data_IF_481749916787
#
_entry.id   IF_481749916787
#
_cell.length_a   1.000
_cell.length_b   1.000
_cell.length_c   1.000
_cell.angle_alpha   90.00
_cell.angle_beta   90.00
_cell.angle_gamma   90.00
#
_symmetry.space_group_name_H-M   'P 1'
#
loop_
_entity.id
_entity.type
_entity.pdbx_description
1 polymer ?
#
# COMPACT_ATOMS: atom_id res chain seq x y z
N UNK A 1 -1.99 -9.60 -2.09
CA UNK A 1 -2.33 -8.92 -3.21
C UNK A 1 -3.74 -8.44 -2.85
N UNK A 2 -4.18 -7.02 -2.89
CA UNK A 2 -5.47 -6.32 -3.06
C UNK A 2 -6.29 -6.54 -4.39
N UNK A 3 -7.14 -7.56 -3.61
CA UNK A 3 -8.46 -8.11 -4.96
C UNK A 3 -9.11 -7.00 -5.79
N UNK A 4 -9.32 -5.78 -4.84
CA UNK A 4 -10.45 -4.95 -5.28
C UNK A 4 -9.13 -4.09 -6.70
N UNK A 5 -7.95 -3.50 -6.09
CA UNK A 5 -7.11 -2.94 -7.35
C UNK A 5 -6.88 -4.14 -8.12
N UNK A 6 -6.64 -5.34 -7.79
CA UNK A 6 -6.97 -6.76 -9.03
C UNK A 6 -7.99 -6.30 -9.82
N UNK A 7 -9.36 -6.37 -9.85
CA UNK A 7 -10.71 -6.44 -10.01
C UNK A 7 -10.53 -5.16 -10.88
N UNK A 8 -9.73 -3.97 -9.98
CA UNK A 8 -10.53 -2.48 -11.20
C UNK A 8 -9.13 -2.41 -12.40
N UNK A 9 -8.16 -3.38 -11.82
CA UNK A 9 -7.12 -3.22 -13.36
C UNK A 9 -8.10 -4.06 -14.54
N UNK A 10 -8.42 -5.13 -14.39
CA UNK A 10 -8.75 -6.05 -15.44
C UNK A 10 -10.32 -5.13 -16.15
N UNK A 11 -11.15 -4.63 -14.98
CA UNK A 11 -11.68 -3.39 -15.94
C UNK A 11 -11.08 -2.32 -16.79
N UNK A 12 -10.57 -1.71 -16.23
CA UNK A 12 -9.17 -0.79 -17.08
C UNK A 12 -9.33 -1.68 -18.14
N UNK A 13 -8.14 -2.52 -18.29
CA UNK A 13 -8.26 -2.95 -19.42
C UNK A 13 -9.35 -3.67 -20.42
N UNK A 14 -10.60 -3.55 -20.01
CA UNK A 14 -11.92 -4.19 -20.38
C UNK A 14 -11.87 -5.57 -20.29
N UNK A 15 -10.93 -6.36 -19.23
CA UNK A 15 -11.28 -8.12 -19.65
C UNK A 15 -12.92 -8.01 -18.98
N UNK A 16 -13.12 -9.38 -19.18
CA UNK A 16 -14.12 -10.07 -18.49
C UNK A 16 -13.61 -10.95 -17.31
N UNK A 17 -13.60 -11.22 -16.52
CA UNK A 17 -13.53 -11.77 -15.16
C UNK A 17 -14.87 -12.42 -13.95
N UNK A 18 -14.30 -13.28 -12.92
CA UNK A 18 -14.80 -13.42 -12.11
C UNK A 18 -14.23 -13.59 -10.81
N UNK A 19 -14.59 -13.14 -9.77
CA UNK A 19 -13.71 -13.30 -8.44
C UNK A 19 -14.14 -14.28 -7.44
N UNK A 20 -14.14 -15.72 -7.32
CA UNK A 20 -14.70 -16.39 -6.41
C UNK A 20 -13.60 -17.28 -5.20
N UNK A 21 -13.78 -17.28 -3.83
CA UNK A 21 -12.65 -17.69 -3.14
C UNK A 21 -10.98 -17.80 -3.52
N UNK A 22 -10.91 -16.09 -3.63
CA UNK A 22 -9.67 -15.82 -4.01
C UNK A 22 -9.11 -16.14 -5.04
N UNK A 23 -9.79 -17.04 -6.23
CA UNK A 23 -9.35 -17.23 -7.30
C UNK A 23 -10.14 -15.75 -8.24
N UNK A 24 -9.35 -15.18 -9.17
CA UNK A 24 -9.62 -14.80 -10.41
C UNK A 24 -9.22 -15.38 -11.36
N UNK A 25 -10.59 -15.67 -12.31
CA UNK A 25 -10.61 -16.23 -13.55
C UNK A 25 -11.09 -15.12 -14.75
N UNK A 26 -9.73 -14.82 -15.05
CA UNK A 26 -10.45 -14.13 -16.62
C UNK A 26 -10.91 -14.99 -17.95
N UNK A 27 -11.91 -15.02 -18.68
CA UNK A 27 -12.07 -15.64 -19.20
C UNK A 27 -12.34 -14.99 -20.66
N UNK A 28 -12.38 -13.20 -20.92
CA UNK A 28 -11.86 -12.32 -22.34
C UNK A 28 -10.92 -11.59 -21.80
N UNK A 29 -9.92 -11.14 -22.58
CA UNK A 29 -8.51 -10.52 -22.92
C UNK A 29 -8.60 -9.24 -24.08
N UNK A 30 -10.02 -8.89 -24.44
CA UNK A 30 -9.84 -8.23 -25.71
C UNK A 30 -11.62 -8.35 -26.36
N UNK A 31 -10.98 -7.89 -27.40
CA UNK A 31 -12.71 -8.32 -28.54
C UNK A 31 -11.77 -9.61 -29.50
N UNK A 32 -13.12 -10.27 -29.52
CA UNK A 32 -12.52 -11.81 -30.28
C UNK A 32 -11.77 -13.17 -29.52
N UNK A 33 -11.48 -12.78 -28.14
CA UNK A 33 -11.08 -13.86 -27.30
C UNK A 33 -11.84 -14.98 -27.06
N UNK A 34 -12.31 -15.86 -27.65
CA UNK A 34 -13.70 -16.82 -27.49
C UNK A 34 -12.67 -18.28 -27.16
N UNK A 35 -12.42 -18.55 -26.06
CA UNK A 35 -12.03 -19.86 -25.49
C UNK A 35 -13.00 -20.59 -24.82
N UNK A 36 -13.56 -20.74 -26.06
CA UNK A 36 -15.03 -21.99 -25.53
C UNK A 36 -15.30 -22.28 -24.66
N UNK A 37 -15.08 -21.33 -23.44
CA UNK A 37 -15.97 -21.88 -21.89
C UNK A 37 -14.26 -22.12 -21.07
N UNK A 38 -13.29 -22.21 -21.47
CA UNK A 38 -11.88 -22.44 -20.96
C UNK A 38 -11.61 -20.56 -20.16
N UNK A 39 -10.63 -20.70 -19.38
CA UNK A 39 -10.24 -19.38 -18.98
C UNK A 39 -8.50 -18.75 -19.56
N UNK A 40 -8.96 -17.73 -19.81
CA UNK A 40 -7.69 -17.47 -20.18
C UNK A 40 -6.65 -16.82 -19.09
N UNK A 41 -6.86 -16.66 -18.15
CA UNK A 41 -5.80 -16.21 -17.09
C UNK A 41 -6.56 -16.96 -15.83
N UNK A 42 -5.88 -17.74 -15.01
CA UNK A 42 -6.42 -18.08 -13.67
C UNK A 42 -5.31 -17.54 -12.87
N UNK A 43 -5.69 -16.91 -11.71
CA UNK A 43 -5.18 -16.43 -10.75
C UNK A 43 -5.46 -16.53 -9.27
N UNK A 44 -4.50 -16.78 -8.48
CA UNK A 44 -5.02 -16.97 -7.17
C UNK A 44 -3.98 -15.74 -5.85
N UNK A 45 -5.18 -15.21 -5.59
CA UNK A 45 -4.73 -13.86 -5.51
C UNK A 45 -4.18 -14.24 -3.69
N UNK A 46 -4.10 -14.76 -3.33
CA UNK A 46 -3.29 -15.43 -1.84
C UNK A 46 -1.87 -15.82 -2.06
N UNK A 47 -1.98 -16.51 -2.97
CA UNK A 47 -0.73 -17.25 -3.55
C UNK A 47 0.82 -16.31 -4.46
N UNK A 48 -0.51 -15.43 -5.19
CA UNK A 48 0.05 -14.84 -6.18
C UNK A 48 0.22 -15.72 -7.88
N UNK A 49 -0.20 -17.10 -7.42
CA UNK A 49 0.08 -17.84 -8.80
C UNK A 49 -0.64 -17.63 -10.40
N UNK A 50 -0.13 -18.01 -10.88
CA UNK A 50 -0.67 -17.14 -12.20
C UNK A 50 -0.68 -18.44 -13.44
N UNK A 51 -1.95 -18.99 -13.34
CA UNK A 51 -2.01 -20.45 -14.65
C UNK A 51 -2.51 -19.48 -15.85
N UNK A 52 -2.28 -20.20 -16.78
CA UNK A 52 -2.42 -19.16 -18.10
C UNK A 52 -2.53 -20.02 -19.30
N UNK A 53 -3.46 -20.04 -20.22
CA UNK A 53 -3.65 -21.22 -21.49
C UNK A 53 -3.17 -20.49 -22.47
N UNK A 54 -1.78 -21.30 -22.78
CA UNK A 54 -0.90 -20.85 -23.89
C UNK A 54 -1.73 -21.61 -25.12
N UNK A 55 -2.40 -22.67 -25.42
CA UNK A 55 -3.16 -23.18 -26.70
C UNK A 55 -4.03 -22.10 -27.46
N UNK A 56 -4.88 -21.32 -26.20
CA UNK A 56 -5.70 -20.52 -27.00
C UNK A 56 -5.10 -19.36 -27.18
N UNK A 57 -3.67 -18.67 -26.50
CA UNK A 57 -3.54 -17.65 -26.44
C UNK A 57 -1.75 -17.48 -25.84
N UNK A 58 -1.04 -17.98 -27.33
CA UNK A 58 0.05 -18.06 -27.44
C UNK A 58 0.94 -16.88 -26.53
N UNK A 59 0.29 -15.59 -26.90
CA UNK A 59 1.08 -14.21 -26.16
C UNK A 59 0.60 -14.27 -24.57
N UNK A 60 0.32 -15.57 -23.95
CA UNK A 60 -0.25 -15.47 -22.59
C UNK A 60 0.38 -14.43 -21.48
N UNK A 61 2.00 -14.64 -21.88
CA UNK A 61 2.98 -14.03 -21.00
C UNK A 61 2.80 -12.46 -21.09
N UNK A 62 2.71 -11.89 -22.10
CA UNK A 62 2.42 -10.46 -22.69
C UNK A 62 1.45 -10.14 -21.48
N UNK A 63 0.12 -10.95 -21.39
CA UNK A 63 -1.44 -10.37 -21.16
C UNK A 63 -0.70 -10.57 -19.46
N UNK A 64 -0.36 -11.45 -19.20
CA UNK A 64 -0.13 -11.13 -17.54
C UNK A 64 1.04 -9.87 -17.37
N UNK A 65 1.93 -9.87 -18.10
CA UNK A 65 2.53 -8.95 -17.45
C UNK A 65 2.06 -6.82 -18.13
N UNK A 66 0.94 -7.30 -18.89
CA UNK A 66 0.19 -6.01 -18.83
C UNK A 66 -0.92 -5.85 -18.12
N UNK A 67 -1.61 -6.76 -17.17
CA UNK A 67 -2.39 -6.78 -16.24
C UNK A 67 -1.43 -6.24 -14.88
N UNK A 68 -0.20 -6.71 -14.41
CA UNK A 68 0.72 -6.47 -13.62
C UNK A 68 0.89 -5.24 -13.19
N UNK A 69 1.41 -4.98 -14.82
CA UNK A 69 2.02 -3.07 -15.39
C UNK A 69 0.48 -2.38 -14.66
N UNK A 70 -0.72 -2.67 -15.20
CA UNK A 70 -1.80 -1.85 -14.91
C UNK A 70 -2.17 -1.92 -13.12
N UNK A 71 -1.83 -3.29 -12.43
CA UNK A 71 -2.47 -3.75 -11.09
C UNK A 71 -1.58 -2.51 -10.36
N UNK A 72 0.14 -2.66 -10.76
CA UNK A 72 1.14 -1.93 -10.08
C UNK A 72 0.46 -0.46 -10.16
N UNK A 73 0.44 -0.18 -10.87
CA UNK A 73 -0.03 1.82 -11.13
C UNK A 73 -1.25 1.97 -10.43
N UNK A 74 -2.30 1.05 -10.52
CA UNK A 74 -3.81 1.35 -9.91
C UNK A 74 -3.32 1.28 -7.98
N UNK A 75 -2.27 0.05 -8.22
CA UNK A 75 -2.00 -0.37 -5.80
C UNK A 75 -0.98 0.86 -5.81
N UNK A 76 -0.32 1.40 -6.67
CA UNK A 76 0.34 2.76 -6.06
C UNK A 76 -0.43 3.91 -5.55
N UNK A 77 -1.53 4.43 -6.31
CA UNK A 77 -2.36 5.12 -6.14
C UNK A 77 -3.49 5.18 -5.28
N UNK A 78 -3.95 3.68 -5.31
CA UNK A 78 -4.90 3.42 -3.52
C UNK A 78 -4.24 3.12 -2.44
N UNK A 79 -2.61 2.93 -2.40
CA UNK A 79 -1.46 3.11 -1.46
C UNK A 79 -1.54 3.99 -0.89
N UNK A 80 -1.35 4.96 -1.84
CA UNK A 80 -1.38 6.66 -1.47
C UNK A 80 -2.60 7.27 -0.81
N UNK A 81 -3.19 6.64 -1.31
CA UNK A 81 -4.47 7.27 -1.04
C UNK A 81 -4.97 6.95 0.48
N UNK A 82 -5.14 5.47 0.82
CA UNK A 82 -5.49 4.66 1.63
C UNK A 82 -4.40 5.61 2.91
N UNK A 83 -3.34 5.67 2.22
CA UNK A 83 -2.69 6.26 3.35
C UNK A 83 -2.86 7.48 4.10
N UNK A 84 -3.42 8.34 2.96
CA UNK A 84 -3.84 9.66 3.23
C UNK A 84 -4.88 9.60 4.00
N UNK A 85 -5.81 8.84 3.94
CA UNK A 85 -7.14 8.67 4.30
C UNK A 85 -6.73 8.33 5.75
N UNK A 86 -6.05 7.43 6.39
CA UNK A 86 -5.66 7.23 7.13
C UNK A 86 -5.15 7.73 8.15
N UNK A 87 -3.78 8.17 7.83
CA UNK A 87 -3.21 9.80 8.61
C UNK A 87 -4.24 10.79 9.00
N UNK A 88 -5.24 11.19 8.19
CA UNK A 88 -6.15 11.73 8.18
C UNK A 88 -7.04 12.00 9.45
N UNK A 89 -7.75 10.70 9.46
CA UNK A 89 -8.50 10.35 10.64
C UNK A 89 -7.50 10.30 11.92
N UNK A 90 -6.61 10.12 11.81
CA UNK A 90 -5.48 10.22 13.20
C UNK A 90 -4.74 11.57 13.43
N UNK A 91 -5.27 12.71 12.95
CA UNK A 91 -5.11 13.77 12.99
C UNK A 91 -3.64 14.48 12.37
N UNK A 92 -3.62 13.61 11.13
CA UNK A 92 -1.87 14.38 10.77
C UNK A 92 -3.08 14.87 9.27
N UNK A 93 -2.21 15.92 8.94
CA UNK A 93 -2.25 16.78 7.84
C UNK A 93 -1.27 16.39 6.20
N UNK A 94 -2.19 16.34 5.38
CA UNK A 94 -1.06 16.38 4.06
C UNK A 94 -0.41 17.56 3.33
N UNK A 95 0.64 16.92 3.60
CA UNK A 95 1.78 17.74 2.87
C UNK A 95 2.45 17.11 1.69
N UNK A 96 1.84 18.05 -0.15
CA UNK A 96 2.73 17.48 -1.17
C UNK A 96 4.40 17.57 -0.53
N UNK A 97 5.39 16.65 -1.29
CA UNK A 97 6.53 16.69 -1.53
C UNK A 97 6.82 17.83 -3.12
N UNK A 98 6.93 19.48 -2.82
CA UNK A 98 7.30 19.74 -3.99
C UNK A 98 8.21 19.85 -4.99
N UNK A 99 9.21 19.00 -4.27
CA UNK A 99 10.49 18.46 -4.82
C UNK A 99 11.19 17.56 -5.44
N UNK A 100 9.90 16.68 -5.18
CA UNK A 100 9.92 15.57 -5.94
C UNK A 100 9.84 14.97 -7.45
N UNK A 101 10.68 14.57 -8.33
CA UNK A 101 10.43 14.20 -9.49
C UNK A 101 9.93 12.54 -9.20
N UNK A 102 8.54 12.31 -10.11
CA UNK A 102 8.55 10.62 -10.02
C UNK A 102 9.35 9.77 -11.05
N UNK A 103 10.23 8.49 -10.40
CA UNK A 103 11.22 7.86 -11.32
C UNK A 103 9.91 6.66 -11.73
N UNK A 104 10.87 5.57 -12.28
CA UNK A 104 9.86 4.44 -12.48
C UNK A 104 9.59 3.38 -11.58
N UNK A 105 10.48 3.37 -10.35
CA UNK A 105 10.56 2.73 -8.98
C UNK A 105 9.51 3.66 -7.53
N UNK A 106 10.08 4.27 -7.58
CA UNK A 106 9.37 5.89 -6.90
C UNK A 106 8.05 6.79 -7.47
N UNK A 107 6.87 6.38 -7.00
CA UNK A 107 5.80 7.09 -8.21
C UNK A 107 5.32 8.24 -6.87
N UNK A 108 5.53 8.31 -5.87
CA UNK A 108 4.77 9.36 -5.23
C UNK A 108 5.54 9.21 -3.89
N UNK A 109 5.60 10.71 -3.43
CA UNK A 109 6.28 11.35 -2.20
C UNK A 109 5.49 12.37 -1.65
N UNK A 110 5.52 12.46 -0.30
CA UNK A 110 4.86 13.63 0.11
C UNK A 110 5.06 13.69 1.97
N UNK A 111 4.30 14.31 2.67
CA UNK A 111 4.70 14.14 4.24
C UNK A 111 3.49 14.21 4.54
N UNK A 112 2.86 13.60 5.68
CA UNK A 112 2.38 13.88 7.06
C UNK A 112 3.13 14.14 8.42
N UNK A 113 2.10 15.51 8.33
CA UNK A 113 2.79 16.30 9.46
C UNK A 113 1.62 16.28 10.51
N UNK A 114 2.18 16.28 12.02
CA UNK A 114 1.20 16.46 13.08
C UNK A 114 1.51 17.13 13.88
N UNK A 115 1.22 17.63 15.18
CA UNK A 115 1.85 18.54 16.09
C UNK A 115 1.13 17.74 17.67
N UNK A 116 2.15 17.93 18.48
CA UNK A 116 2.03 16.65 19.56
C UNK A 116 0.99 18.06 20.49
N UNK A 117 0.46 17.56 21.44
CA UNK A 117 -0.37 18.18 22.68
C UNK A 117 0.35 17.74 24.11
N UNK A 118 1.72 17.76 24.20
CA UNK A 118 2.61 17.43 25.37
C UNK A 118 2.94 18.06 25.70
N UNK A 119 2.54 19.14 26.66
CA UNK A 119 3.16 20.37 27.02
C UNK A 119 4.69 20.27 27.36
N UNK A 120 5.21 19.18 28.07
CA UNK A 120 6.39 19.20 28.24
C UNK A 120 7.43 18.77 26.72
N UNK A 121 6.77 18.87 25.50
CA UNK A 121 7.36 18.63 24.27
C UNK A 121 7.77 19.86 23.90
N UNK A 122 8.88 20.82 23.67
CA UNK A 122 9.86 21.33 23.22
C UNK A 122 9.68 21.47 21.72
N UNK A 123 9.95 20.69 20.90
CA UNK A 123 9.64 20.02 19.62
C UNK A 123 8.05 19.45 19.02
N UNK A 124 7.22 20.12 19.09
CA UNK A 124 5.92 19.24 18.88
C UNK A 124 5.55 19.42 17.73
N UNK A 125 5.96 19.71 16.74
CA UNK A 125 5.58 19.46 14.88
C UNK A 125 7.35 18.50 14.25
N UNK A 126 5.75 17.48 14.40
CA UNK A 126 6.68 16.24 13.36
C UNK A 126 6.33 16.48 11.92
N UNK A 127 7.32 15.78 11.21
CA UNK A 127 6.73 15.59 9.94
C UNK A 127 7.30 14.18 9.31
N UNK A 128 6.56 13.43 8.86
CA UNK A 128 7.10 11.70 8.52
C UNK A 128 6.97 11.59 6.85
N UNK A 129 7.81 11.36 6.06
CA UNK A 129 8.00 11.95 4.31
C UNK A 129 7.72 10.01 4.38
N UNK A 130 6.61 10.17 3.37
CA UNK A 130 6.22 8.84 2.44
C UNK A 130 6.89 8.89 1.49
N UNK A 131 7.15 7.77 0.83
CA UNK A 131 7.37 7.37 -0.46
C UNK A 131 6.49 6.31 -1.15
N UNK A 132 5.64 5.94 -2.18
CA UNK A 132 5.41 4.85 -2.16
C UNK A 132 5.87 4.40 -3.79
N UNK A 133 6.29 2.87 -3.75
CA UNK A 133 6.75 2.63 -4.82
C UNK A 133 5.79 1.87 -5.78
N UNK A 134 6.38 1.64 -6.91
CA UNK A 134 5.18 1.10 -8.13
C UNK A 134 4.85 -0.18 -7.99
N UNK A 135 5.10 -0.88 -7.15
CA UNK A 135 4.34 -2.24 -6.71
C UNK A 135 3.23 -2.12 -5.40
N UNK A 136 3.01 -0.60 -4.98
CA UNK A 136 2.56 0.18 -3.80
C UNK A 136 3.12 -0.13 -2.57
N UNK A 137 4.43 -0.69 -2.57
CA UNK A 137 5.32 -0.62 -1.67
C UNK A 137 5.30 0.62 -0.69
N UNK A 138 5.06 0.78 0.69
CA UNK A 138 5.28 2.11 1.45
C UNK A 138 6.99 1.94 2.42
N UNK A 139 7.29 2.96 1.68
CA UNK A 139 8.42 3.57 2.81
C UNK A 139 8.55 4.60 3.64
N UNK A 140 9.24 4.50 4.71
CA UNK A 140 8.55 5.79 5.88
C UNK A 140 9.99 6.06 5.64
N UNK A 141 9.80 7.48 6.14
CA UNK A 141 11.23 8.40 6.79
C UNK A 141 10.95 9.21 7.49
N UNK A 142 11.13 8.98 8.73
CA UNK A 142 10.77 10.19 9.62
C UNK A 142 12.15 10.04 10.77
N UNK A 143 12.46 11.82 11.00
CA UNK A 143 13.12 11.44 12.20
C UNK A 143 12.67 11.57 14.09
N UNK A 144 13.08 12.66 14.77
CA UNK A 144 12.04 12.85 15.92
C UNK A 144 10.81 12.68 15.73
N UNK A 145 9.96 12.21 16.38
CA UNK A 145 8.33 11.80 16.62
C UNK A 145 8.04 11.91 17.90
N UNK A 146 7.58 12.92 18.90
CA UNK A 146 6.80 13.19 20.04
C UNK A 146 6.32 11.96 20.17
N UNK A 147 5.93 11.30 21.70
CA UNK A 147 5.24 10.18 21.67
C UNK A 147 4.14 9.86 21.27
N UNK A 148 2.85 10.90 21.47
CA UNK A 148 1.81 11.00 21.30
C UNK A 148 1.68 10.95 19.70
N UNK A 149 2.51 11.34 18.98
CA UNK A 149 2.32 11.80 17.63
C UNK A 149 2.87 10.32 17.02
N UNK A 150 4.37 9.72 17.53
CA UNK A 150 4.44 8.59 17.13
C UNK A 150 3.12 6.92 17.40
N UNK A 151 2.37 7.57 18.74
CA UNK A 151 1.41 6.26 18.81
C UNK A 151 0.74 6.42 17.80
N UNK A 152 -0.10 7.86 17.50
CA UNK A 152 -1.00 7.86 16.41
C UNK A 152 -0.19 7.39 14.98
N UNK A 153 0.78 7.83 14.89
CA UNK A 153 1.71 7.01 13.64
C UNK A 153 1.65 5.33 13.28
N UNK A 154 1.92 5.03 14.44
CA UNK A 154 1.82 3.46 14.83
C UNK A 154 -0.07 2.92 14.31
N UNK A 155 -0.95 3.48 14.84
CA UNK A 155 -2.29 3.24 15.05
C UNK A 155 -2.15 3.36 13.49
N UNK A 156 -2.40 4.14 12.74
CA UNK A 156 -2.56 4.57 11.27
C UNK A 156 -2.15 4.24 10.86
N UNK A 157 -0.53 3.23 10.88
CA UNK A 157 -0.38 2.20 9.88
C UNK A 157 -0.66 1.05 10.45
N UNK A 158 -0.93 0.31 11.77
CA UNK A 158 -1.54 -0.73 11.68
C UNK A 158 -2.73 -1.35 11.20
N UNK A 159 -3.65 -0.05 10.98
CA UNK A 159 -4.58 -0.40 10.69
C UNK A 159 -4.58 -0.30 8.43
N UNK A 160 -3.60 0.65 8.33
CA UNK A 160 -3.07 0.14 7.04
C UNK A 160 -2.52 -0.78 6.42
N UNK A 161 -1.60 -1.61 7.59
CA UNK A 161 -1.08 -2.46 6.96
C UNK A 161 -2.33 -3.90 6.55
N UNK A 162 -3.24 -3.56 8.02
CA UNK A 162 -4.44 -4.67 7.73
C UNK A 162 -5.45 -4.71 6.40
N UNK A 163 -5.44 -3.39 5.77
CA UNK A 163 -6.07 -3.59 4.37
C UNK A 163 -5.54 -3.02 3.26
N UNK A 164 -3.66 -3.26 3.08
CA UNK A 164 -2.92 -3.22 1.87
C UNK A 164 -2.44 -4.78 1.85
N UNK A 165 -2.77 -5.37 2.87
CA UNK A 165 -2.15 -6.83 2.96
C UNK A 165 -0.38 -6.89 2.98
N UNK A 166 0.08 -5.86 3.24
CA UNK A 166 1.62 -5.70 2.93
C UNK A 166 1.80 -4.75 4.21
N UNK A 167 3.71 -4.87 4.69
CA UNK A 167 3.79 -4.62 5.29
C UNK A 167 4.70 -3.28 5.42
N UNK A 168 5.00 -2.06 6.25
CA UNK A 168 5.65 -1.10 5.08
C UNK A 168 7.31 -1.62 5.84
N UNK A 169 8.05 -0.58 5.15
CA UNK A 169 9.43 -0.71 4.78
C UNK A 169 10.06 0.73 6.17
N UNK A 170 10.51 0.47 7.05
CA UNK A 170 11.30 2.00 8.07
C UNK A 170 12.25 1.87 7.56
N UNK A 171 12.75 3.06 7.80
CA UNK A 171 14.21 3.21 7.26
C UNK A 171 14.87 3.67 8.64
N UNK A 172 15.07 3.25 9.39
CA UNK A 172 15.59 3.19 10.84
C UNK A 172 17.01 4.44 11.01
N UNK A 173 16.66 5.98 11.42
CA UNK A 173 17.94 6.33 11.24
C UNK A 173 18.83 6.54 12.94
N UNK A 174 20.03 6.37 13.52
CA UNK A 174 20.36 6.66 14.66
C UNK A 174 19.66 7.75 15.15
N UNK A 175 19.10 7.52 16.18
CA UNK A 175 18.21 8.53 17.54
C UNK A 175 18.94 9.68 17.86
N UNK A 176 19.35 11.18 17.70
CA UNK A 176 20.42 11.83 18.01
C UNK A 176 19.85 11.81 19.66
N UNK A 177 21.09 12.00 20.48
CA UNK A 177 21.69 11.95 21.99
C UNK A 177 20.15 12.86 22.26
N UNK A 178 20.21 13.84 22.35
CA UNK A 178 19.17 14.72 22.64
C UNK A 178 17.69 14.17 22.96
N UNK A 179 17.52 13.50 22.54
CA UNK A 179 15.96 12.76 22.78
C UNK A 179 15.68 11.19 23.24
N UNK A 180 16.85 10.42 23.51
CA UNK A 180 16.77 9.32 24.16
C UNK A 180 16.19 9.26 25.17
N UNK A 181 16.21 10.62 25.96
CA UNK A 181 16.02 10.73 27.43
C UNK A 181 13.88 10.60 27.33
N UNK A 182 13.53 11.24 25.87
CA UNK A 182 12.31 11.60 25.61
C UNK A 182 11.37 10.24 25.27
N UNK A 183 11.81 9.37 24.84
CA UNK A 183 11.32 8.50 24.16
C UNK A 183 11.43 7.42 25.08
N UNK A 184 9.27 7.16 25.31
CA UNK A 184 8.49 5.84 25.39
C UNK A 184 8.61 5.10 25.05
N UNK A 185 8.61 3.66 25.82
CA UNK A 185 8.23 2.22 24.71
C UNK A 185 6.54 2.51 24.38
N UNK A 186 6.20 1.82 23.03
CA UNK A 186 4.97 1.75 23.01
C UNK A 186 3.89 1.03 23.76
N UNK A 187 3.13 1.80 24.33
CA UNK A 187 1.93 0.89 24.72
C UNK A 187 1.45 0.20 23.78
N UNK A 188 1.77 -1.52 24.59
CA UNK A 188 1.62 -2.48 23.79
C UNK A 188 -0.06 -2.85 24.64
N UNK A 189 -1.37 -2.61 23.43
CA UNK A 189 -2.36 -3.13 24.33
C UNK A 189 -2.65 -4.45 23.69
N UNK A 190 -2.33 -5.22 25.02
CA UNK A 190 -2.80 -6.52 25.29
C UNK A 190 -4.17 -7.00 24.48
N UNK A 191 -4.33 -7.56 23.67
CA UNK A 191 -5.72 -7.89 23.16
C UNK A 191 -6.62 -9.13 23.46
N UNK A 192 -5.76 -9.90 24.67
CA UNK A 192 -6.38 -10.84 25.43
C UNK A 192 -6.69 -10.73 26.73
N UNK A 193 -7.97 -10.17 26.49
CA UNK A 193 -8.35 -10.46 27.48
C UNK A 193 -10.37 -10.06 27.26
N UNK A 194 -10.95 -10.72 27.36
CA UNK A 194 -12.24 -11.43 27.18
C UNK A 194 -12.72 -12.73 26.44
N UNK A 195 -12.55 -13.55 26.82
CA UNK A 195 -12.87 -15.08 26.24
C UNK A 195 -14.36 -15.35 27.43
#
# INVERSE_FOLDING_TARGET
MNANVLMAACETLGWKYSLQNNILLVTEVGNDSNFNGEFALRLDVSTNEVTYNTYYMPNAHVKVEELKEKFQELNAEYSKNALISEFEKNGFTYRSNYTFTPTEEERFSFYMEAKSYDPLEDEPFASIKFTILKDGTIITDSDYLPNDVNEKAHEAMDILEQHLGNKRVMKKKPVPAKYLSKMKPRRTINLNQNS
#
